data_IF_112061199873
#
_entry.id   IF_112061199873
#
_cell.length_a   1.000
_cell.length_b   1.000
_cell.length_c   1.000
_cell.angle_alpha   90.00
_cell.angle_beta   90.00
_cell.angle_gamma   90.00
#
_symmetry.space_group_name_H-M   'P 1'
#
loop_
_entity.id
_entity.type
_entity.pdbx_description
1 polymer ?
#
# COMPACT_ATOMS: atom_id res chain seq x y z
N UNK A 1 40.22 7.42 -0.28
CA UNK A 1 38.99 8.36 -0.75
C UNK A 1 38.37 6.97 -1.57
N UNK A 2 38.70 6.57 -2.64
CA UNK A 2 37.65 5.36 -3.27
C UNK A 2 37.54 4.07 -1.91
N UNK A 3 37.54 3.96 -1.68
CA UNK A 3 37.11 3.16 -0.24
C UNK A 3 36.38 3.36 0.64
N UNK A 4 35.71 4.41 0.83
CA UNK A 4 34.84 5.57 1.27
C UNK A 4 33.75 5.77 0.22
N UNK A 5 33.65 5.97 -0.58
CA UNK A 5 32.77 5.49 -1.67
C UNK A 5 32.41 3.94 -1.49
N UNK A 6 33.28 3.19 -2.04
CA UNK A 6 32.61 2.00 -2.33
C UNK A 6 31.96 1.29 -0.58
N UNK A 7 32.18 2.04 0.46
CA UNK A 7 31.76 1.64 1.93
C UNK A 7 30.05 1.96 1.62
N UNK A 8 29.63 3.25 0.96
CA UNK A 8 28.75 4.21 0.91
C UNK A 8 27.56 3.55 0.19
N UNK A 9 28.18 3.55 -1.27
CA UNK A 9 27.22 2.17 -2.23
C UNK A 9 27.25 1.32 -1.29
N UNK A 10 28.02 0.44 -1.16
CA UNK A 10 27.42 -1.19 -0.35
C UNK A 10 26.27 -0.87 0.53
N UNK A 11 26.99 -0.02 1.35
CA UNK A 11 25.89 0.54 2.15
C UNK A 11 24.10 0.70 2.09
N UNK A 12 23.86 1.85 0.68
CA UNK A 12 22.77 1.93 0.43
C UNK A 12 22.22 1.13 -0.58
N UNK A 13 23.14 0.46 -0.98
CA UNK A 13 22.27 -0.96 -1.83
C UNK A 13 22.29 -2.27 -0.84
N UNK A 14 22.65 -2.27 0.38
CA UNK A 14 21.96 -3.26 1.21
C UNK A 14 21.06 -2.50 2.08
N UNK A 15 20.56 -1.24 2.13
CA UNK A 15 19.38 -0.57 2.80
C UNK A 15 18.33 -0.64 1.78
N UNK A 16 18.72 -0.61 0.50
CA UNK A 16 17.30 -1.01 -0.59
C UNK A 16 16.92 -2.15 -0.80
N UNK A 17 17.69 -2.98 0.00
CA UNK A 17 16.94 -4.30 -0.16
C UNK A 17 15.99 -4.27 1.31
N UNK A 18 14.91 -5.07 0.63
CA UNK A 18 13.75 -5.22 1.97
C UNK A 18 14.15 -6.33 2.68
N UNK A 19 13.96 -6.73 4.09
CA UNK A 19 14.38 -8.06 4.87
C UNK A 19 12.71 -8.76 5.17
N UNK A 20 12.69 -9.93 5.02
CA UNK A 20 11.32 -10.48 5.79
C UNK A 20 11.64 -10.52 6.93
N UNK A 21 10.66 -10.59 7.92
CA UNK A 21 10.78 -10.02 9.27
C UNK A 21 9.74 -11.05 10.21
N UNK A 22 9.55 -11.45 11.16
CA UNK A 22 8.55 -12.21 11.67
C UNK A 22 7.03 -10.70 12.26
N UNK A 23 5.83 -11.35 12.05
CA UNK A 23 4.91 -10.10 12.26
C UNK A 23 4.91 -9.69 13.86
N UNK A 24 5.10 -8.85 14.05
CA UNK A 24 4.49 -8.17 15.05
C UNK A 24 4.06 -8.70 16.19
N UNK A 25 4.60 -8.97 17.36
CA UNK A 25 4.07 -9.35 18.63
C UNK A 25 2.82 -8.40 19.43
N UNK A 26 2.80 -7.07 19.37
CA UNK A 26 1.53 -6.22 19.30
C UNK A 26 0.87 -6.33 18.71
N UNK A 27 0.58 -6.78 17.41
CA UNK A 27 -0.61 -7.14 16.63
C UNK A 27 -1.35 -7.96 17.18
N UNK A 28 -2.95 -7.38 17.47
CA UNK A 28 -4.11 -8.21 17.08
C UNK A 28 -5.04 -8.22 16.88
N UNK A 29 -5.65 -9.57 16.06
CA UNK A 29 -6.54 -9.87 15.03
C UNK A 29 -7.80 -9.32 15.59
N UNK A 30 -8.54 -8.42 15.05
CA UNK A 30 -9.80 -8.35 15.28
C UNK A 30 -10.73 -8.85 13.85
N UNK A 31 -12.16 -8.87 14.31
CA UNK A 31 -13.01 -9.16 13.05
C UNK A 31 -12.82 -8.05 12.40
N UNK A 32 -12.85 -8.22 10.77
CA UNK A 32 -13.08 -7.16 9.61
C UNK A 32 -14.65 -6.41 9.43
N UNK A 33 -14.49 -5.25 10.37
CA UNK A 33 -15.49 -4.16 10.22
C UNK A 33 -14.60 -2.44 10.30
N UNK A 34 -15.11 -2.11 9.14
CA UNK A 34 -14.92 -0.63 9.31
C UNK A 34 -15.39 -0.13 10.26
N UNK A 35 -16.30 -0.24 11.01
CA UNK A 35 -17.25 0.45 12.28
C UNK A 35 -16.01 0.43 13.28
N UNK A 36 -15.02 -0.54 13.49
CA UNK A 36 -13.87 -0.41 14.48
C UNK A 36 -12.89 1.05 14.59
N UNK A 37 -12.64 1.35 12.69
CA UNK A 37 -12.36 2.23 12.42
C UNK A 37 -12.76 3.94 12.50
N UNK A 38 -12.47 4.67 13.18
CA UNK A 38 -13.16 5.99 13.10
C UNK A 38 -12.85 6.79 11.44
N UNK A 39 -13.37 6.16 10.52
CA UNK A 39 -13.37 6.25 9.41
C UNK A 39 -14.47 7.80 9.28
N UNK A 40 -13.35 9.13 8.62
CA UNK A 40 -14.10 9.98 8.61
C UNK A 40 -15.38 10.32 6.99
N UNK A 41 -16.25 11.56 7.17
CA UNK A 41 -16.84 12.42 6.22
C UNK A 41 -16.31 13.30 6.35
N UNK A 42 -15.44 14.37 5.60
CA UNK A 42 -14.59 15.08 5.53
C UNK A 42 -15.15 16.26 5.40
N UNK A 43 -15.94 16.40 4.46
CA UNK A 43 -16.53 17.47 3.52
C UNK A 43 -18.06 17.42 3.42
N UNK A 44 -19.09 18.49 3.99
CA UNK A 44 -20.20 18.34 3.46
C UNK A 44 -21.00 17.44 2.29
N UNK A 45 -20.34 17.87 1.30
CA UNK A 45 -20.76 16.93 0.01
C UNK A 45 -20.12 15.71 -0.48
N UNK A 46 -18.92 15.03 0.58
CA UNK A 46 -18.62 13.96 0.45
C UNK A 46 -19.51 13.23 0.57
N UNK A 47 -19.18 12.10 -0.73
CA UNK A 47 -20.50 11.06 -0.62
C UNK A 47 -20.48 9.69 0.33
N UNK A 48 -19.43 9.77 1.21
CA UNK A 48 -19.59 8.77 2.11
C UNK A 48 -18.08 8.83 3.43
N UNK A 49 -18.13 7.67 4.21
CA UNK A 49 -16.85 8.17 4.77
C UNK A 49 -15.43 7.30 3.86
N UNK A 50 -14.39 7.93 4.36
CA UNK A 50 -13.61 7.98 3.36
C UNK A 50 -12.04 7.71 4.04
N UNK A 51 -11.15 6.79 3.85
CA UNK A 51 -10.05 6.42 4.54
C UNK A 51 -9.20 6.86 3.39
N UNK A 52 -8.22 8.37 3.72
CA UNK A 52 -8.31 9.18 3.17
C UNK A 52 -6.72 9.30 2.74
N UNK A 53 -5.82 8.41 4.12
CA UNK A 53 -4.25 7.94 3.49
C UNK A 53 -3.69 6.47 3.75
N UNK A 54 -4.59 5.93 3.10
CA UNK A 54 -4.04 4.55 3.31
C UNK A 54 -2.65 4.05 2.17
N UNK A 55 -1.75 3.10 2.55
CA UNK A 55 -1.02 2.93 1.83
C UNK A 55 -1.55 1.31 1.33
N UNK A 56 -1.78 1.25 -0.23
CA UNK A 56 -1.71 -0.03 0.00
C UNK A 56 -1.22 -0.37 -0.84
N UNK A 57 -0.62 -1.51 -0.42
CA UNK A 57 0.64 -2.88 -1.16
C UNK A 57 -0.60 -3.65 -2.22
N UNK A 58 0.09 -3.89 -3.60
CA UNK A 58 -0.32 -4.54 -4.32
C UNK A 58 0.42 -5.49 -5.06
N UNK A 59 0.64 -6.79 -5.59
CA UNK A 59 1.51 -7.60 -6.47
C UNK A 59 1.13 -7.63 -7.71
N UNK A 60 1.83 -7.94 -8.72
CA UNK A 60 1.30 -8.57 -9.98
C UNK A 60 0.80 -10.59 -9.61
N UNK A 61 0.22 -10.81 -10.93
CA UNK A 61 0.17 -12.37 -10.76
C UNK A 61 1.92 -13.23 -11.05
N UNK A 62 1.29 -14.48 -9.52
CA UNK A 62 2.41 -15.56 -9.90
C UNK A 62 2.92 -15.53 -8.38
N UNK A 63 4.50 -15.98 -8.29
CA UNK A 63 5.41 -15.75 -6.93
C UNK A 63 5.01 -14.47 -5.93
N UNK A 64 5.53 -15.01 -4.86
CA UNK A 64 5.61 -13.79 -3.66
C UNK A 64 6.70 -13.03 -3.73
N UNK A 65 6.86 -12.04 -4.16
CA UNK A 65 8.11 -11.48 -4.53
C UNK A 65 7.96 -9.95 -4.29
N UNK A 66 8.36 -9.37 -3.02
CA UNK A 66 8.19 -8.35 -2.50
C UNK A 66 9.02 -7.04 -3.51
N UNK A 67 9.96 -7.29 -4.26
CA UNK A 67 10.67 -6.85 -5.57
C UNK A 67 9.51 -6.00 -6.55
N UNK A 68 8.68 -6.63 -6.61
CA UNK A 68 7.88 -6.62 -7.68
C UNK A 68 6.19 -5.65 -7.24
N UNK A 69 6.10 -5.48 -5.75
CA UNK A 69 5.27 -4.77 -4.96
C UNK A 69 5.18 -3.39 -5.81
N UNK A 70 4.06 -2.68 -5.26
CA UNK A 70 3.63 -1.38 -5.87
C UNK A 70 2.98 -1.15 -4.67
N UNK A 71 3.70 -0.26 -3.83
CA UNK A 71 3.11 0.51 -2.52
C UNK A 71 2.76 2.36 -2.82
N UNK A 72 1.40 2.34 -2.98
CA UNK A 72 0.96 3.82 -3.36
C UNK A 72 -0.12 4.12 -2.90
N UNK A 73 -0.36 5.33 -2.37
CA UNK A 73 -1.57 5.88 -1.60
C UNK A 73 -3.02 6.03 -2.83
N UNK A 74 -3.92 5.33 -2.19
CA UNK A 74 -4.89 5.59 -2.72
C UNK A 74 -6.33 5.36 -1.72
N UNK A 75 -6.65 6.53 -1.83
CA UNK A 75 -8.25 6.76 -0.90
C UNK A 75 -9.31 5.80 -1.45
N UNK A 76 -9.67 5.71 0.08
CA UNK A 76 -10.75 4.79 -0.11
C UNK A 76 -12.16 4.74 0.87
N UNK A 77 -13.07 4.85 -0.37
CA UNK A 77 -13.97 4.91 -0.24
C UNK A 77 -15.18 3.75 0.99
N UNK A 78 -15.43 3.83 1.80
CA UNK A 78 -16.18 2.88 2.70
C UNK A 78 -17.84 2.72 2.45
N UNK A 79 -18.07 1.33 1.91
CA UNK A 79 -19.84 1.22 1.36
C UNK A 79 -20.44 0.20 2.49
N UNK A 80 -19.61 -0.76 2.97
CA UNK A 80 -20.11 -1.41 4.01
C UNK A 80 -19.24 -2.12 5.28
N UNK A 81 -19.95 -2.50 6.15
CA UNK A 81 -19.41 -3.64 6.90
C UNK A 81 -17.67 -3.87 6.86
N UNK A 82 -17.70 -4.54 5.55
CA UNK A 82 -16.38 -5.34 4.89
C UNK A 82 -15.86 -5.12 3.39
N UNK A 83 -16.59 -4.01 2.82
CA UNK A 83 -16.48 -3.29 1.83
C UNK A 83 -16.51 -1.72 1.71
N UNK A 84 -15.06 -1.97 0.88
CA UNK A 84 -14.78 -0.43 0.24
C UNK A 84 -14.13 -0.43 -0.95
N UNK A 85 -14.29 0.76 -1.45
CA UNK A 85 -14.03 0.92 -2.99
C UNK A 85 -12.61 1.37 -3.25
N UNK A 86 -12.05 1.38 -3.99
CA UNK A 86 -10.52 2.07 -4.42
C UNK A 86 -10.72 2.53 -5.86
N UNK A 87 -10.07 3.59 -6.14
CA UNK A 87 -10.48 4.22 -7.34
C UNK A 87 -8.81 3.96 -8.01
N UNK A 88 -8.85 2.94 -9.00
CA UNK A 88 -7.89 3.68 -10.21
C UNK A 88 -7.12 4.52 -10.58
N UNK A 89 -6.15 5.23 -10.74
CA UNK A 89 -5.39 5.73 -11.89
C UNK A 89 -4.90 5.29 -12.69
N UNK A 90 -5.54 5.11 -14.01
CA UNK A 90 -4.55 4.39 -15.16
C UNK A 90 -3.23 3.93 -15.13
N UNK A 91 -2.64 4.94 -14.70
CA UNK A 91 -1.03 4.99 -15.05
C UNK A 91 -0.09 4.44 -14.10
N UNK A 92 -1.08 3.97 -12.66
CA UNK A 92 -0.14 4.07 -11.59
C UNK A 92 -0.07 2.78 -11.55
N UNK A 93 0.74 1.62 -10.44
CA UNK A 93 1.06 0.36 -10.66
C UNK A 93 -0.09 -0.81 -10.14
N UNK A 94 -0.88 -0.05 -9.31
CA UNK A 94 -2.01 -0.81 -8.77
C UNK A 94 -2.76 -1.09 -9.66
N UNK A 95 -2.98 -0.41 -10.62
CA UNK A 95 -3.99 -0.25 -11.70
C UNK A 95 -3.10 -1.16 -12.74
N UNK A 96 -2.39 -1.18 -12.78
CA UNK A 96 -1.41 -2.41 -13.71
C UNK A 96 -1.67 -3.43 -13.34
N UNK A 97 -1.25 -4.17 -12.20
CA UNK A 97 -1.42 -5.25 -11.25
C UNK A 97 -2.83 -5.77 -11.41
N UNK A 98 -4.01 -4.91 -11.10
CA UNK A 98 -5.04 -4.90 -10.88
C UNK A 98 -5.91 -5.48 -12.82
N UNK A 99 -5.51 -4.90 -14.02
CA UNK A 99 -5.64 -5.64 -14.62
C UNK A 99 -4.89 -6.69 -15.28
N UNK A 100 -3.65 -7.31 -14.88
CA UNK A 100 -3.20 -8.22 -14.96
C UNK A 100 -4.36 -9.41 -14.49
N UNK A 101 -4.79 -9.27 -13.40
CA UNK A 101 -5.28 -10.31 -12.22
C UNK A 101 -6.49 -10.46 -13.11
N UNK A 102 -7.08 -9.35 -13.23
CA UNK A 102 -8.68 -9.21 -13.95
C UNK A 102 -8.50 -10.07 -15.31
N UNK A 103 -7.19 -10.18 -15.79
CA UNK A 103 -7.12 -10.49 -17.13
C UNK A 103 -7.26 -11.87 -16.91
N UNK A 104 -6.60 -12.77 -15.75
CA UNK A 104 -6.89 -13.91 -15.10
C UNK A 104 -8.02 -14.51 -14.72
N UNK A 105 -9.08 -13.77 -14.62
CA UNK A 105 -10.19 -13.65 -14.02
C UNK A 105 -10.43 -13.50 -12.50
N UNK A 106 -9.23 -13.38 -11.88
CA UNK A 106 -9.15 -13.88 -10.32
C UNK A 106 -8.98 -12.52 -9.88
N UNK A 107 -9.09 -13.00 -8.10
CA UNK A 107 -9.05 -11.63 -7.51
C UNK A 107 -7.77 -11.03 -7.04
N UNK A 108 -7.71 -10.07 -7.09
CA UNK A 108 -6.14 -9.80 -6.53
C UNK A 108 -6.21 -9.40 -5.17
N UNK A 109 -4.99 -9.97 -4.58
CA UNK A 109 -4.77 -9.88 -3.26
C UNK A 109 -4.56 -8.49 -2.95
N UNK A 110 -4.97 -7.92 -1.88
CA UNK A 110 -4.76 -6.58 -1.39
C UNK A 110 -4.33 -5.99 -0.34
N UNK A 111 -3.08 -5.76 0.46
CA UNK A 111 -2.94 -5.32 1.86
C UNK A 111 -3.23 -3.80 1.81
N UNK A 112 -3.87 -3.16 2.83
CA UNK A 112 -4.25 -1.49 3.18
C UNK A 112 -3.59 -1.35 4.28
N UNK A 113 -2.46 -0.38 4.74
CA UNK A 113 -1.79 -0.51 5.46
C UNK A 113 -1.89 1.22 5.89
N UNK A 114 -2.54 1.10 7.33
CA UNK A 114 -2.97 2.59 8.06
C UNK A 114 -2.08 3.02 9.00
N UNK A 115 -1.00 3.82 8.80
CA UNK A 115 0.26 4.00 9.68
C UNK A 115 1.30 3.25 9.21
N UNK A 116 2.86 3.36 8.99
CA UNK A 116 3.87 3.06 8.55
C UNK A 116 4.92 3.90 9.07
N UNK A 117 6.47 3.40 8.79
CA UNK A 117 7.50 4.51 9.41
C UNK A 117 7.22 5.38 8.45
N UNK A 118 7.42 6.76 8.97
CA UNK A 118 7.51 8.05 7.73
C UNK A 118 7.98 8.03 6.89
N UNK A 119 9.22 7.15 6.45
CA UNK A 119 10.39 7.40 5.21
C UNK A 119 9.40 6.08 4.18
N UNK A 120 8.45 4.88 4.88
CA UNK A 120 7.90 4.33 3.80
C UNK A 120 6.71 4.98 3.12
N UNK A 121 5.79 5.82 4.19
CA UNK A 121 4.76 6.11 3.97
C UNK A 121 5.05 7.67 2.86
N UNK A 122 6.44 8.42 2.50
CA UNK A 122 6.98 9.10 1.78
C UNK A 122 7.34 8.34 0.61
N UNK A 123 7.86 7.21 0.77
CA UNK A 123 8.83 6.50 -0.63
C UNK A 123 6.92 6.39 -1.45
N UNK A 124 6.26 5.64 -1.05
CA UNK A 124 4.78 5.68 -1.38
C UNK A 124 4.51 6.41 -2.25
N UNK A 125 4.91 7.89 -2.34
CA UNK A 125 3.84 8.69 -2.60
C UNK A 125 5.24 9.41 -3.80
N UNK A 126 5.94 9.22 -3.45
CA UNK A 126 7.66 9.75 -4.48
C UNK A 126 7.43 8.63 -5.81
N UNK A 127 7.66 9.68 -7.06
CA UNK A 127 8.09 9.47 -8.17
C UNK A 127 9.43 8.26 -7.86
N UNK A 128 9.51 7.10 -7.80
CA UNK A 128 10.84 6.13 -7.66
C UNK A 128 11.01 5.95 -9.42
N UNK A 129 12.32 6.53 -9.73
CA UNK A 129 13.01 5.87 -10.55
C UNK A 129 12.66 4.91 -11.52
N UNK A 130 12.92 4.52 -12.75
CA UNK A 130 12.47 3.11 -13.46
C UNK A 130 13.70 2.45 -12.80
N UNK A 131 12.77 1.27 -12.56
CA UNK A 131 13.88 0.13 -11.97
C UNK A 131 13.85 0.18 -10.38
N UNK A 132 13.69 1.31 -9.54
CA UNK A 132 13.67 1.16 -8.29
C UNK A 132 11.67 1.23 -7.73
N UNK A 133 11.98 0.82 -6.83
CA UNK A 133 10.81 0.10 -5.63
C UNK A 133 10.48 1.18 -4.68
N UNK A 134 9.22 1.12 -4.51
CA UNK A 134 8.86 2.18 -3.42
C UNK A 134 9.41 1.65 -1.69
N UNK A 135 9.72 0.17 -1.90
CA UNK A 135 10.75 -0.30 -0.59
C UNK A 135 11.87 0.16 -0.77
N UNK A 136 12.78 0.06 -1.94
CA UNK A 136 14.21 0.12 -1.98
C UNK A 136 14.41 1.71 -1.92
N UNK A 137 13.25 2.64 -2.38
CA UNK A 137 13.51 4.00 -2.14
C UNK A 137 13.44 3.88 -0.59
N UNK A 138 12.40 3.56 0.18
CA UNK A 138 12.16 3.84 1.44
C UNK A 138 13.21 3.43 2.24
N UNK A 139 14.07 2.57 1.75
CA UNK A 139 15.29 2.00 2.39
C UNK A 139 16.60 2.82 2.30
N UNK A 140 16.37 3.49 1.25
CA UNK A 140 17.49 4.40 1.06
C UNK A 140 17.53 5.69 1.87
N UNK A 141 16.23 6.18 1.71
CA UNK A 141 15.50 7.68 2.96
C UNK A 141 16.13 6.81 4.44
N UNK A 142 15.67 5.68 5.02
CA UNK A 142 16.12 5.27 5.97
C UNK A 142 17.24 5.16 6.26
N UNK A 143 17.91 5.10 5.57
CA UNK A 143 19.25 4.46 5.72
C UNK A 143 18.98 3.11 6.14
N UNK A 144 18.05 2.32 5.86
CA UNK A 144 17.66 0.94 6.76
C UNK A 144 17.20 0.15 5.81
N UNK A 145 17.39 -1.46 5.95
CA UNK A 145 16.07 -2.10 5.36
C UNK A 145 14.64 -2.26 5.97
N UNK A 146 13.74 -1.97 4.96
CA UNK A 146 12.51 -1.83 5.26
C UNK A 146 12.50 -3.69 5.81
N UNK A 147 11.87 -3.35 6.88
CA UNK A 147 11.26 -5.16 7.67
C UNK A 147 10.14 -5.35 7.06
N UNK A 148 9.76 -6.25 6.12
CA UNK A 148 8.46 -6.84 5.91
C UNK A 148 7.95 -8.16 6.46
N UNK A 149 6.80 -8.02 6.76
CA UNK A 149 6.24 -9.06 8.09
C UNK A 149 5.07 -9.40 7.15
N UNK A 150 4.58 -10.82 6.89
CA UNK A 150 3.88 -11.73 6.11
C UNK A 150 2.33 -10.65 6.60
N UNK A 151 1.31 -10.62 5.59
CA UNK A 151 0.11 -11.11 5.84
C UNK A 151 -0.72 -12.67 6.31
N UNK A 152 -1.53 -12.29 7.13
CA UNK A 152 -2.14 -13.67 7.47
C UNK A 152 -3.10 -14.41 6.52
N UNK A 153 -4.11 -13.87 6.25
CA UNK A 153 -4.96 -14.37 5.43
C UNK A 153 -5.16 -14.39 3.51
N UNK A 154 -3.49 -13.44 3.11
CA UNK A 154 -3.25 -13.57 1.69
C UNK A 154 -1.84 -13.59 1.86
N UNK A 155 -1.55 -14.03 0.44
CA UNK A 155 -0.12 -13.77 -0.02
C UNK A 155 0.70 -12.82 -0.33
N UNK A 156 1.00 -11.76 0.54
CA UNK A 156 1.70 -10.82 0.39
C UNK A 156 2.10 -10.17 1.98
N UNK A 157 3.31 -9.36 1.68
CA UNK A 157 3.92 -8.75 3.06
C UNK A 157 3.43 -7.02 2.93
N UNK A 158 3.55 -6.79 4.07
CA UNK A 158 3.23 -5.41 4.36
C UNK A 158 5.04 -4.97 5.38
N UNK A 159 4.60 -3.50 5.76
CA UNK A 159 6.00 -3.25 6.10
C UNK A 159 5.51 -4.01 8.08
N UNK A 160 6.58 -4.13 8.49
CA UNK A 160 6.58 -4.39 10.26
C UNK A 160 5.97 -3.14 11.02
N UNK A 161 6.42 -2.27 10.20
CA UNK A 161 5.95 -1.16 10.95
C UNK A 161 4.92 0.02 11.29
N UNK A 162 3.98 -1.40 10.11
CA UNK A 162 2.35 -0.79 10.31
C UNK A 162 2.12 -1.22 11.31
N UNK A 163 1.21 -0.12 11.55
CA UNK A 163 -0.02 0.28 12.72
C UNK A 163 -1.34 -0.19 12.74
N UNK A 164 -1.99 -0.28 11.42
CA UNK A 164 -3.32 -0.91 10.97
C UNK A 164 -3.20 -1.59 9.73
N UNK A 165 -3.57 -3.17 9.79
CA UNK A 165 -3.31 -3.35 8.60
C UNK A 165 -4.79 -4.20 8.01
N UNK A 166 -5.50 -3.69 6.87
CA UNK A 166 -6.59 -4.34 6.74
C UNK A 166 -6.25 -5.49 5.20
N UNK A 167 -6.57 -6.49 5.42
CA UNK A 167 -6.37 -7.47 4.40
C UNK A 167 -7.54 -7.93 3.69
N UNK A 168 -7.08 -8.36 2.06
CA UNK A 168 -8.44 -8.82 1.44
C UNK A 168 -8.10 -9.05 0.08
N UNK A 169 -8.92 -8.91 -1.11
CA UNK A 169 -8.92 -9.01 -2.07
C UNK A 169 -10.03 -7.39 -2.81
N UNK A 170 -9.41 -7.44 -4.20
CA UNK A 170 -10.03 -6.38 -5.13
C UNK A 170 -10.53 -7.56 -6.26
N UNK A 171 -11.81 -7.55 -6.27
CA UNK A 171 -13.11 -8.14 -7.37
C UNK A 171 -12.31 -7.83 -8.59
N UNK A 172 -12.20 -8.87 -9.52
CA UNK A 172 -11.97 -8.28 -10.76
C UNK A 172 -12.83 -7.59 -11.70
N UNK A 173 -14.33 -7.82 -11.32
CA UNK A 173 -15.58 -7.62 -12.02
C UNK A 173 -16.05 -6.33 -11.04
N UNK A 174 -16.51 -7.09 -9.95
CA UNK A 174 -17.12 -5.73 -8.73
C UNK A 174 -17.01 -4.11 -9.33
N UNK A 175 -18.12 -3.01 -9.38
CA UNK A 175 -17.44 -1.95 -8.90
C UNK A 175 -19.04 -0.93 -8.45
N UNK A 176 -18.41 -0.21 -8.26
CA UNK A 176 -19.29 0.63 -7.40
C UNK A 176 -19.15 2.05 -7.84
N UNK A 177 -20.37 3.38 -7.81
CA UNK A 177 -20.17 4.17 -7.69
C UNK A 177 -18.64 4.86 -6.66
N UNK A 178 -18.05 5.72 -6.81
CA UNK A 178 -16.73 6.50 -6.10
C UNK A 178 -16.74 8.12 -6.25
N UNK A 179 -16.92 8.75 -5.22
CA UNK A 179 -17.28 9.95 -4.94
C UNK A 179 -18.50 10.92 -4.99
N UNK A 180 -18.64 12.07 -5.01
CA UNK A 180 -17.55 13.24 -5.13
C UNK A 180 -16.89 12.59 -3.85
N UNK A 181 -15.83 13.56 -3.88
CA UNK A 181 -14.83 13.81 -2.54
C UNK A 181 -14.36 15.00 -3.04
N UNK A 182 -13.95 16.16 -2.35
CA UNK A 182 -13.15 17.45 -1.70
C UNK A 182 -11.83 16.72 -2.01
N UNK A 183 -11.06 17.11 -2.92
CA UNK A 183 -9.85 17.70 -3.68
C UNK A 183 -8.80 18.49 -3.39
N UNK A 184 -7.61 18.09 -3.72
CA UNK A 184 -6.08 19.02 -3.30
C UNK A 184 -6.73 19.85 -4.42
N UNK A 185 -7.32 19.67 -5.33
CA UNK A 185 -7.72 21.09 -6.31
C UNK A 185 -8.56 22.44 -6.14
N UNK A 186 -9.23 21.93 -4.86
CA UNK A 186 -10.27 22.69 -3.86
C UNK A 186 -12.11 22.46 -4.63
N UNK A 187 -12.15 21.46 -5.72
CA UNK A 187 -13.19 20.94 -5.88
C UNK A 187 -13.60 19.38 -5.70
N UNK A 188 -14.93 19.39 -5.61
CA UNK A 188 -15.48 18.26 -5.23
C UNK A 188 -14.99 17.34 -7.31
N UNK A 189 -14.38 15.80 -6.87
CA UNK A 189 -14.20 14.89 -7.79
C UNK A 189 -14.33 13.23 -7.43
#
# INVERSE_FOLDING_TARGET
>A
RQARHMFSAARGALAARPKIVSSSRLWRDVEPDFAILPVQTCWPEDAGPLITWPMVVTRPPGEDNPGKYNLGIYRMQVIARDRAIIRWLPMRGGAAHHRMWQAKGLEMPVAVVIGADPATLIAAVMPAPEGVSELSLSGMINDRRVGLSPCKSIELHVPASSEIVLEGTVSPNETAQEGPFGDHTGYYN
#
